data_IF_688253574294
#
_entry.id   IF_688253574294
#
_cell.length_a   1.000
_cell.length_b   1.000
_cell.length_c   1.000
_cell.angle_alpha   90.00
_cell.angle_beta   90.00
_cell.angle_gamma   90.00
#
_symmetry.space_group_name_H-M   'P 1'
#
loop_
_entity.id
_entity.type
_entity.pdbx_description
1 polymer ?
#
# COMPACT_ATOMS: atom_id res chain seq x y z
N UNK A 1 -26.39 -15.01 -62.38
CA UNK A 1 -26.73 -13.39 -61.82
C UNK A 1 -27.24 -13.77 -60.63
N UNK A 2 -26.39 -13.67 -59.59
CA UNK A 2 -26.90 -13.69 -58.09
C UNK A 2 -27.06 -11.93 -57.43
N UNK A 3 -28.43 -11.94 -57.56
CA UNK A 3 -29.20 -10.82 -56.91
C UNK A 3 -28.90 -10.94 -55.22
N UNK A 4 -28.04 -10.14 -54.68
CA UNK A 4 -27.33 -10.02 -53.46
C UNK A 4 -28.67 -8.59 -52.91
N UNK A 5 -29.71 -9.32 -51.92
CA UNK A 5 -30.60 -8.03 -51.33
C UNK A 5 -29.69 -7.62 -50.01
N UNK A 6 -29.43 -6.35 -50.34
CA UNK A 6 -28.70 -5.14 -49.30
C UNK A 6 -30.05 -5.21 -48.14
N UNK A 7 -30.04 -5.58 -47.10
CA UNK A 7 -30.91 -5.70 -45.88
C UNK A 7 -30.30 -4.09 -45.16
N UNK A 8 -30.50 -3.40 -45.64
CA UNK A 8 -30.19 -2.22 -44.47
C UNK A 8 -30.47 -2.45 -43.23
N UNK A 9 -29.92 -2.20 -41.88
CA UNK A 9 -30.31 -2.62 -40.83
C UNK A 9 -31.57 -1.51 -40.11
N UNK A 10 -32.29 -1.65 -39.77
CA UNK A 10 -33.63 -0.40 -39.43
C UNK A 10 -33.06 -0.61 -37.96
N UNK A 11 -31.99 0.51 -37.90
CA UNK A 11 -31.78 1.29 -36.65
C UNK A 11 -32.85 1.94 -35.88
N UNK A 12 -33.64 1.11 -34.88
CA UNK A 12 -34.21 1.55 -33.99
C UNK A 12 -34.04 2.23 -33.27
N UNK A 13 -34.15 3.44 -32.68
CA UNK A 13 -33.98 4.52 -31.83
C UNK A 13 -34.08 4.35 -30.30
N UNK A 14 -33.04 3.64 -29.87
CA UNK A 14 -32.52 3.52 -28.77
C UNK A 14 -33.14 4.76 -27.31
N UNK A 15 -34.36 4.44 -27.18
CA UNK A 15 -35.66 5.68 -26.54
C UNK A 15 -34.36 5.71 -25.08
N UNK A 16 -33.48 6.94 -24.67
CA UNK A 16 -32.58 7.03 -23.48
C UNK A 16 -33.59 6.96 -22.52
N UNK A 17 -33.23 5.93 -21.69
CA UNK A 17 -33.97 6.06 -20.06
C UNK A 17 -33.70 7.31 -19.50
N UNK A 18 -34.84 8.34 -19.18
CA UNK A 18 -34.22 9.44 -18.42
C UNK A 18 -34.01 9.26 -17.23
N UNK A 19 -32.25 9.62 -16.60
CA UNK A 19 -31.62 9.32 -15.51
C UNK A 19 -32.12 9.46 -14.77
N UNK A 20 -32.87 8.24 -13.80
CA UNK A 20 -33.95 8.37 -12.42
C UNK A 20 -33.11 9.15 -11.34
N UNK A 21 -33.49 9.83 -10.35
CA UNK A 21 -32.89 10.87 -9.53
C UNK A 21 -32.20 9.76 -8.54
N UNK A 22 -33.51 8.53 -8.51
CA UNK A 22 -32.82 7.79 -7.33
C UNK A 22 -30.93 6.95 -7.99
N UNK A 23 -31.19 6.71 -8.98
CA UNK A 23 -29.64 6.10 -9.56
C UNK A 23 -28.53 7.74 -9.14
N UNK A 24 -29.24 8.66 -9.13
CA UNK A 24 -28.08 9.72 -8.55
C UNK A 24 -27.87 9.66 -7.50
N UNK A 25 -28.37 9.07 -6.66
CA UNK A 25 -28.91 9.49 -5.33
C UNK A 25 -27.99 8.01 -4.79
N UNK A 26 -27.74 7.40 -5.38
CA UNK A 26 -27.08 6.17 -5.07
C UNK A 26 -25.93 5.97 -5.43
N UNK A 27 -25.49 6.68 -6.26
CA UNK A 27 -23.98 7.01 -7.06
C UNK A 27 -23.11 7.86 -6.36
N UNK A 28 -24.52 9.00 -5.37
CA UNK A 28 -23.34 9.72 -4.81
C UNK A 28 -23.75 9.22 -3.54
N UNK A 29 -24.07 8.81 -2.87
CA UNK A 29 -24.44 8.38 -1.49
C UNK A 29 -22.79 7.76 -1.08
N UNK A 30 -22.17 6.60 -1.52
CA UNK A 30 -20.95 5.80 -0.92
C UNK A 30 -20.16 6.99 -1.39
N UNK A 31 -20.37 7.98 -2.05
CA UNK A 31 -19.32 9.25 -2.41
C UNK A 31 -18.95 10.22 -1.17
N UNK A 32 -20.10 10.61 -0.71
CA UNK A 32 -20.55 11.17 0.88
C UNK A 32 -20.06 10.55 1.84
N UNK A 33 -20.18 9.50 2.26
CA UNK A 33 -20.03 8.32 3.34
C UNK A 33 -18.75 8.08 3.43
N UNK A 34 -17.76 7.91 1.83
CA UNK A 34 -16.28 8.16 2.17
C UNK A 34 -15.48 9.03 2.03
N UNK A 35 -15.68 10.21 1.50
CA UNK A 35 -15.31 11.38 1.36
C UNK A 35 -14.68 11.91 3.47
N UNK A 36 -15.32 11.65 4.34
CA UNK A 36 -14.96 12.10 5.51
C UNK A 36 -13.31 11.12 6.24
N UNK A 37 -13.75 9.93 5.76
CA UNK A 37 -12.31 9.15 5.39
C UNK A 37 -11.27 9.39 4.62
N UNK A 38 -11.62 9.50 3.68
CA UNK A 38 -10.35 9.77 2.85
C UNK A 38 -9.94 11.45 2.90
N UNK A 39 -10.55 12.78 3.34
CA UNK A 39 -10.14 13.63 3.53
C UNK A 39 -8.94 13.68 4.86
N UNK A 40 -9.93 12.88 5.62
CA UNK A 40 -8.91 12.77 6.82
C UNK A 40 -7.67 12.06 6.35
N UNK A 41 -7.56 11.07 5.89
CA UNK A 41 -6.32 10.34 5.62
C UNK A 41 -5.81 11.02 4.35
N UNK A 42 -6.22 12.00 3.69
CA UNK A 42 -5.26 13.36 3.27
C UNK A 42 -4.30 14.11 3.87
N UNK A 43 -5.52 14.53 4.91
CA UNK A 43 -4.61 15.19 5.80
C UNK A 43 -3.62 14.89 6.56
N UNK A 44 -4.31 13.75 7.13
CA UNK A 44 -3.31 13.70 8.42
C UNK A 44 -2.33 12.82 8.17
N UNK A 45 -2.43 11.45 7.23
CA UNK A 45 -1.12 10.81 6.30
C UNK A 45 -0.71 11.66 5.62
N UNK A 46 -1.06 12.20 4.68
CA UNK A 46 -0.20 12.73 3.58
C UNK A 46 0.27 14.26 4.20
N UNK A 47 -0.41 15.11 4.59
CA UNK A 47 0.21 16.09 5.29
C UNK A 47 1.51 16.00 6.61
N UNK A 48 1.16 14.58 7.42
CA UNK A 48 2.12 14.32 8.08
C UNK A 48 3.71 13.87 7.75
N UNK A 49 3.31 13.36 6.21
CA UNK A 49 4.62 12.79 5.40
C UNK A 49 5.18 14.09 4.75
N UNK A 50 4.54 15.24 4.08
CA UNK A 50 5.10 16.04 3.63
C UNK A 50 5.75 17.11 4.97
N UNK A 51 4.92 17.29 6.68
CA UNK A 51 5.52 17.70 7.14
C UNK A 51 6.74 17.26 7.79
N UNK A 52 6.66 15.62 7.74
CA UNK A 52 8.45 14.79 8.31
C UNK A 52 9.10 14.84 7.18
N UNK A 53 8.99 14.99 6.22
CA UNK A 53 9.52 15.47 5.14
C UNK A 53 10.62 16.67 4.97
N UNK A 54 9.60 17.29 5.32
CA UNK A 54 10.14 19.42 5.41
C UNK A 54 11.40 19.04 5.87
N UNK A 55 10.97 18.59 7.59
CA UNK A 55 11.87 18.68 9.01
C UNK A 55 13.07 17.85 8.46
N UNK A 56 12.69 17.20 8.18
CA UNK A 56 14.43 15.94 7.73
C UNK A 56 15.52 16.26 6.60
N UNK A 57 14.94 17.76 5.92
CA UNK A 57 16.36 18.36 5.98
C UNK A 57 16.39 19.56 6.59
N UNK A 58 15.97 19.80 7.35
CA UNK A 58 16.12 20.22 8.65
C UNK A 58 17.26 20.26 9.71
N UNK A 59 18.13 20.90 10.22
CA UNK A 59 19.14 20.57 11.52
C UNK A 59 17.89 20.69 12.64
N UNK A 60 17.15 19.34 12.91
CA UNK A 60 16.42 19.35 13.87
C UNK A 60 16.94 18.26 14.71
N UNK A 61 16.87 18.75 16.22
CA UNK A 61 17.60 17.83 17.25
C UNK A 61 16.19 17.36 18.48
N UNK A 62 16.54 16.90 19.33
CA UNK A 62 15.39 17.18 20.38
C UNK A 62 14.39 18.07 20.27
N UNK A 63 14.57 19.22 19.95
CA UNK A 63 13.25 20.33 19.04
C UNK A 63 13.14 20.73 17.84
N UNK A 64 12.45 20.73 17.62
CA UNK A 64 12.19 21.26 15.57
C UNK A 64 12.86 22.54 15.36
N UNK A 65 13.75 22.74 14.39
CA UNK A 65 14.50 23.95 13.81
C UNK A 65 13.93 23.63 12.76
N UNK A 66 13.25 24.99 11.99
CA UNK A 66 12.56 25.24 10.73
C UNK A 66 14.17 25.82 9.77
N UNK A 67 15.24 26.10 10.43
CA UNK A 67 16.50 26.23 9.37
C UNK A 67 16.49 25.01 8.34
N UNK A 68 16.37 25.47 6.91
CA UNK A 68 16.49 24.51 6.19
C UNK A 68 18.22 24.69 6.05
N UNK A 69 18.79 23.32 6.20
CA UNK A 69 20.15 23.41 5.98
C UNK A 69 20.89 22.12 5.14
N UNK A 70 19.49 21.84 4.14
CA UNK A 70 19.75 20.94 2.95
C UNK A 70 20.10 19.37 3.52
N UNK A 71 20.68 19.08 2.35
CA UNK A 71 20.78 17.64 2.40
C UNK A 71 21.90 16.94 3.05
N UNK A 72 22.35 17.95 4.34
CA UNK A 72 23.69 17.55 4.74
C UNK A 72 23.25 16.08 5.61
N UNK A 73 21.82 16.15 6.44
CA UNK A 73 22.23 15.29 7.25
C UNK A 73 22.16 13.97 6.06
N UNK A 74 21.19 13.74 5.72
CA UNK A 74 21.69 12.58 4.21
C UNK A 74 22.88 12.24 4.44
N UNK A 75 23.80 13.57 3.87
CA UNK A 75 24.97 13.33 3.74
C UNK A 75 25.56 12.57 4.00
N UNK A 76 25.94 12.97 5.68
CA UNK A 76 26.16 12.15 6.72
C UNK A 76 26.14 10.81 6.90
N UNK A 77 24.61 10.31 6.72
CA UNK A 77 23.94 9.18 7.09
C UNK A 77 24.98 8.13 6.22
N UNK A 78 24.69 8.70 4.81
CA UNK A 78 25.47 7.65 3.69
C UNK A 78 26.87 7.41 4.07
N UNK A 79 27.36 8.44 4.28
CA UNK A 79 29.09 8.20 4.84
C UNK A 79 29.25 7.06 5.70
N UNK A 80 28.06 7.11 7.02
CA UNK A 80 28.09 6.04 7.74
C UNK A 80 27.58 5.15 7.38
N UNK A 81 27.40 5.18 5.95
CA UNK A 81 26.68 3.71 5.94
C UNK A 81 27.89 2.87 4.61
N UNK A 82 28.95 3.37 4.56
CA UNK A 82 30.03 2.89 3.78
C UNK A 82 31.25 3.09 4.67
N UNK A 83 31.14 3.63 6.04
CA UNK A 83 32.65 3.19 7.10
C UNK A 83 32.06 1.63 7.20
N UNK A 84 33.61 1.30 7.08
CA UNK A 84 33.41 -0.21 7.54
C UNK A 84 34.34 -0.25 9.08
N UNK A 85 35.23 0.50 9.23
CA UNK A 85 36.39 0.02 10.27
C UNK A 85 35.90 1.14 11.05
N UNK A 86 35.71 0.94 12.46
CA UNK A 86 34.90 0.24 13.07
C UNK A 86 33.24 0.54 11.78
N UNK A 87 32.35 -0.52 12.10
CA UNK A 87 31.04 0.04 11.67
C UNK A 87 30.33 0.50 12.68
N UNK A 88 30.09 1.58 11.83
CA UNK A 88 28.57 2.66 11.99
C UNK A 88 27.96 1.85 12.88
N UNK A 89 27.25 2.19 14.06
CA UNK A 89 25.80 2.01 15.08
C UNK A 89 24.66 1.98 13.99
N UNK A 90 24.26 2.52 13.04
CA UNK A 90 23.71 3.00 11.96
C UNK A 90 23.72 1.80 10.95
N UNK A 91 25.07 1.47 10.72
CA UNK A 91 24.91 0.17 9.30
C UNK A 91 25.12 -1.06 10.29
N UNK A 92 25.52 -1.29 11.36
CA UNK A 92 24.96 -2.32 11.90
C UNK A 92 23.07 -2.43 12.49
N UNK A 93 22.72 -1.73 12.36
CA UNK A 93 21.23 -1.54 12.62
C UNK A 93 20.56 -1.58 11.42
N UNK A 94 20.74 -1.28 10.25
CA UNK A 94 20.15 -1.79 9.03
C UNK A 94 20.60 -3.46 8.86
N UNK A 95 21.48 -3.33 8.97
CA UNK A 95 22.16 -4.91 8.76
C UNK A 95 21.25 -6.16 9.57
N UNK A 96 21.71 -5.90 11.00
CA UNK A 96 20.49 -6.59 11.60
C UNK A 96 19.06 -6.30 11.33
N UNK A 97 18.33 -5.52 10.68
CA UNK A 97 17.14 -5.06 10.65
C UNK A 97 17.07 -6.01 9.33
N UNK A 98 17.78 -5.77 8.05
CA UNK A 98 17.54 -6.51 6.68
C UNK A 98 17.31 -8.26 7.68
N UNK A 99 18.68 -8.62 7.82
CA UNK A 99 18.85 -10.24 7.90
C UNK A 99 17.42 -11.09 9.22
N UNK A 100 17.04 -10.07 10.14
CA UNK A 100 15.69 -9.99 11.03
C UNK A 100 14.75 -10.08 9.55
N UNK A 101 14.42 -9.40 9.01
CA UNK A 101 13.44 -8.53 8.35
C UNK A 101 13.26 -10.43 6.83
N UNK A 102 14.64 -10.26 6.41
CA UNK A 102 14.44 -11.45 5.71
C UNK A 102 13.67 -13.06 5.95
N UNK A 103 14.38 -13.25 7.51
CA UNK A 103 14.36 -14.62 8.07
C UNK A 103 13.47 -14.55 8.68
N UNK A 104 12.34 -13.53 9.47
CA UNK A 104 11.41 -13.26 9.68
C UNK A 104 10.31 -13.87 8.65
N UNK A 105 10.39 -13.12 7.07
CA UNK A 105 9.08 -13.35 6.12
C UNK A 105 9.27 -14.08 6.26
N UNK A 106 10.84 -15.02 5.53
CA UNK A 106 10.84 -16.37 4.74
C UNK A 106 10.63 -17.70 5.78
N UNK A 107 10.59 -17.49 6.92
CA UNK A 107 10.41 -18.29 7.92
C UNK A 107 8.87 -18.60 8.51
N UNK A 108 8.33 -17.24 8.29
CA UNK A 108 6.62 -17.10 8.27
C UNK A 108 6.66 -17.81 6.98
N UNK A 109 6.19 -17.53 6.12
CA UNK A 109 5.98 -17.68 4.49
C UNK A 109 5.87 -19.13 4.56
N UNK A 110 7.21 -20.46 4.71
CA UNK A 110 7.41 -21.45 4.96
C UNK A 110 6.82 -22.14 5.85
N UNK A 111 6.89 -21.54 6.49
CA UNK A 111 6.05 -22.73 7.90
C UNK A 111 4.11 -22.06 7.60
N UNK A 112 3.81 -20.83 7.12
CA UNK A 112 2.24 -20.98 6.45
C UNK A 112 2.28 -21.38 5.50
N UNK A 113 2.60 -22.32 4.37
CA UNK A 113 2.61 -22.77 3.55
C UNK A 113 3.18 -24.36 3.84
N UNK A 114 4.03 -24.72 4.61
CA UNK A 114 3.94 -25.60 5.29
C UNK A 114 2.73 -26.41 6.03
N UNK A 115 2.44 -25.54 6.52
CA UNK A 115 0.73 -26.02 7.67
C UNK A 115 0.05 -25.92 6.46
N UNK A 116 -0.34 -24.98 5.56
CA UNK A 116 -1.29 -25.23 4.56
C UNK A 116 -1.72 -26.16 3.72
N UNK A 117 -0.09 -26.98 3.46
CA UNK A 117 -0.08 -28.21 2.73
C UNK A 117 -0.32 -29.44 3.75
N UNK A 118 0.00 -29.09 5.06
CA UNK A 118 -0.76 -30.45 5.88
C UNK A 118 -1.82 -30.37 5.86
N UNK A 119 -2.81 -28.86 5.69
CA UNK A 119 -4.04 -29.23 6.04
C UNK A 119 -4.69 -29.57 4.33
N UNK A 120 -4.55 -29.18 3.44
CA UNK A 120 -4.30 -29.70 2.29
C UNK A 120 -4.25 -31.60 1.84
N UNK A 121 -3.75 -32.42 2.55
CA UNK A 121 -3.21 -33.59 2.50
C UNK A 121 -4.46 -34.19 4.04
N UNK A 122 -5.50 -33.79 4.13
CA UNK A 122 -6.26 -34.05 4.59
C UNK A 122 -5.72 -35.21 6.56
N UNK A 123 -5.20 -34.78 6.64
CA UNK A 123 -4.56 -34.93 8.41
C UNK A 123 -5.57 -35.32 9.15
N UNK A 124 -5.97 -36.61 9.58
CA UNK A 124 -7.22 -36.68 10.68
C UNK A 124 -7.02 -35.88 11.51
N UNK A 125 -6.41 -34.73 11.98
CA UNK A 125 -6.42 -33.48 12.99
C UNK A 125 -7.46 -32.29 13.11
N UNK A 126 -8.15 -32.67 12.23
CA UNK A 126 -9.12 -31.72 11.68
C UNK A 126 -9.85 -30.55 12.69
N UNK A 127 -10.08 -31.12 13.90
CA UNK A 127 -10.48 -30.46 15.34
C UNK A 127 -9.33 -29.01 16.02
N UNK A 128 -8.33 -29.47 15.81
CA UNK A 128 -7.65 -28.73 16.58
C UNK A 128 -6.63 -27.75 15.67
N UNK A 129 -6.36 -27.55 13.91
CA UNK A 129 -5.96 -26.82 13.41
C UNK A 129 -6.84 -25.72 12.94
N UNK A 130 -8.05 -25.95 12.85
CA UNK A 130 -9.36 -25.29 12.52
C UNK A 130 -9.27 -23.49 13.57
N UNK A 131 -9.18 -23.76 14.58
CA UNK A 131 -9.52 -22.44 15.49
C UNK A 131 -8.32 -21.38 15.97
N UNK A 132 -7.00 -22.52 14.82
CA UNK A 132 -5.55 -21.88 15.67
C UNK A 132 -5.31 -20.93 14.46
N UNK A 133 -5.40 -21.20 13.27
CA UNK A 133 -5.44 -20.99 11.96
C UNK A 133 -6.78 -20.03 11.33
#
# INVERSE_FOLDING_TARGET
MSTVATTDPVLTPRRATPISLRGRLQDTLPKIVLAPSFVITLIFVYGFIVWTAYLSFTNSKTFPSYALTGPRAYQRLWRWTFESDPPSSWYTSITNMAIFGFLYVGICLALGLFLAILLDQKIRGEGLLRPIF
#
